data_IF_594700637924
#
_entry.id   IF_594700637924
#
_cell.length_a   1.000
_cell.length_b   1.000
_cell.length_c   1.000
_cell.angle_alpha   90.00
_cell.angle_beta   90.00
_cell.angle_gamma   90.00
#
_symmetry.space_group_name_H-M   'P 1'
#
loop_
_entity.id
_entity.type
_entity.pdbx_description
1 polymer ?
#
# COMPACT_ATOMS: atom_id res chain seq x y z
N UNK A 1 16.85 35.05 -31.43
CA UNK A 1 17.76 34.18 -32.41
C UNK A 1 16.64 33.04 -32.83
N UNK A 2 15.90 32.65 -34.40
CA UNK A 2 15.53 31.15 -34.35
C UNK A 2 16.26 30.50 -35.77
N UNK A 3 16.40 28.90 -35.66
CA UNK A 3 16.90 28.46 -36.63
C UNK A 3 15.63 27.17 -36.27
N UNK A 4 14.51 27.34 -37.51
CA UNK A 4 14.57 26.73 -38.79
C UNK A 4 14.60 25.39 -39.15
N UNK A 5 13.84 24.89 -39.40
CA UNK A 5 13.33 23.64 -39.85
C UNK A 5 14.18 23.08 -41.21
N UNK A 6 13.99 21.66 -41.92
CA UNK A 6 14.38 21.69 -42.88
C UNK A 6 13.47 20.09 -43.37
N UNK A 7 13.19 20.38 -44.33
CA UNK A 7 12.23 19.57 -44.96
C UNK A 7 12.65 17.96 -45.62
N UNK A 8 11.60 17.32 -45.95
CA UNK A 8 12.01 15.68 -46.86
C UNK A 8 12.36 16.74 -48.11
N UNK A 9 12.53 15.39 -49.13
CA UNK A 9 11.79 14.60 -49.79
C UNK A 9 12.08 13.00 -49.60
N UNK A 10 12.28 11.92 -50.45
CA UNK A 10 10.98 11.96 -51.58
C UNK A 10 10.14 10.77 -51.45
N UNK A 11 9.76 9.85 -52.87
CA UNK A 11 8.90 9.05 -53.33
C UNK A 11 9.67 7.83 -54.02
N UNK A 12 8.84 6.36 -53.90
CA UNK A 12 9.82 5.33 -54.91
C UNK A 12 8.76 4.10 -54.98
N UNK A 13 8.17 3.95 -55.98
CA UNK A 13 7.12 2.44 -56.23
C UNK A 13 8.20 1.79 -56.50
N UNK A 14 7.63 0.40 -57.33
CA UNK A 14 6.45 -0.46 -57.00
C UNK A 14 6.24 -1.75 -56.63
N UNK A 15 4.93 -2.59 -56.57
CA UNK A 15 5.07 -4.19 -55.99
C UNK A 15 5.15 -4.90 -56.74
N UNK A 16 5.44 -6.36 -56.23
CA UNK A 16 5.46 -7.66 -56.79
C UNK A 16 4.83 -8.72 -56.10
N UNK A 17 4.03 -9.17 -56.05
CA UNK A 17 2.96 -10.63 -56.53
C UNK A 17 3.50 -11.28 -55.90
N UNK A 18 2.27 -11.62 -54.70
CA UNK A 18 1.69 -13.43 -54.07
C UNK A 18 2.24 -14.26 -55.04
N UNK A 19 2.33 -15.50 -54.26
CA UNK A 19 2.70 -17.23 -55.10
C UNK A 19 1.41 -17.60 -54.41
N UNK A 20 0.45 -17.52 -55.46
CA UNK A 20 -0.94 -18.38 -55.11
C UNK A 20 -0.49 -19.77 -55.83
N UNK A 21 -0.12 -20.73 -55.14
CA UNK A 21 -0.12 -22.47 -55.05
C UNK A 21 -1.30 -23.05 -54.27
N UNK A 22 -2.55 -23.33 -53.92
CA UNK A 22 -3.47 -23.47 -55.59
C UNK A 22 -3.61 -24.95 -54.83
N UNK A 23 -4.64 -24.95 -54.77
CA UNK A 23 -5.65 -26.48 -54.29
C UNK A 23 -7.30 -26.28 -53.80
N UNK A 24 -7.76 -26.67 -55.06
CA UNK A 24 -9.44 -27.07 -55.05
C UNK A 24 -10.33 -26.02 -55.24
N UNK A 25 -10.94 -25.86 -55.94
CA UNK A 25 -12.04 -26.36 -57.07
C UNK A 25 -13.30 -25.86 -57.72
N UNK A 26 -13.38 -26.67 -58.83
CA UNK A 26 -14.62 -26.44 -60.23
C UNK A 26 -15.62 -25.85 -59.01
N UNK A 27 -17.16 -25.41 -59.72
CA UNK A 27 -17.13 -24.69 -60.57
C UNK A 27 -18.56 -23.91 -61.61
N UNK A 28 -18.50 -23.28 -62.02
CA UNK A 28 -19.41 -22.60 -63.16
C UNK A 28 -20.11 -21.48 -62.64
N UNK A 29 -20.72 -20.61 -63.26
CA UNK A 29 -21.93 -19.91 -64.22
C UNK A 29 -23.23 -19.40 -62.87
N UNK A 30 -23.89 -18.63 -62.90
CA UNK A 30 -23.75 -17.50 -64.29
C UNK A 30 -24.07 -15.67 -63.77
N UNK A 31 -24.11 -15.06 -64.58
CA UNK A 31 -24.09 -13.65 -64.62
C UNK A 31 -26.20 -13.20 -63.77
N UNK A 32 -25.64 -12.08 -62.84
CA UNK A 32 -26.71 -10.85 -63.22
C UNK A 32 -26.42 -9.95 -62.49
N UNK A 33 -26.35 -8.64 -62.86
CA UNK A 33 -26.41 -7.14 -62.79
C UNK A 33 -26.06 -6.73 -60.91
N UNK A 34 -25.65 -5.47 -61.40
CA UNK A 34 -26.04 -4.61 -60.22
C UNK A 34 -27.31 -4.65 -59.43
N UNK A 35 -27.14 -4.78 -58.08
CA UNK A 35 -27.63 -4.47 -57.50
C UNK A 35 -27.25 -4.10 -56.17
N UNK A 36 -26.74 -2.42 -55.61
CA UNK A 36 -26.07 -2.23 -54.30
C UNK A 36 -27.12 -2.85 -53.24
N UNK A 37 -26.08 -3.32 -52.42
CA UNK A 37 -27.28 -4.47 -51.73
C UNK A 37 -28.13 -3.43 -50.20
N UNK A 38 -29.02 -3.34 -50.37
CA UNK A 38 -29.90 -2.80 -49.08
C UNK A 38 -28.98 -3.44 -47.91
N UNK A 39 -28.48 -2.43 -46.95
CA UNK A 39 -27.78 -2.42 -45.71
C UNK A 39 -28.93 -2.49 -45.01
N UNK A 40 -29.67 -3.72 -44.70
CA UNK A 40 -30.36 -3.91 -43.28
C UNK A 40 -29.89 -3.68 -42.01
N UNK A 41 -30.00 -2.75 -41.35
CA UNK A 41 -29.20 -2.23 -40.49
C UNK A 41 -30.00 -2.80 -39.24
N UNK A 42 -31.12 -3.54 -38.96
CA UNK A 42 -31.47 -3.90 -37.88
C UNK A 42 -30.87 -5.26 -37.78
N UNK A 43 -31.12 -6.36 -39.00
CA UNK A 43 -30.16 -7.66 -38.24
C UNK A 43 -28.86 -7.66 -38.22
N UNK A 44 -28.46 -6.46 -38.57
CA UNK A 44 -26.34 -5.86 -38.31
C UNK A 44 -26.32 -5.80 -37.27
N UNK A 45 -27.52 -4.85 -36.09
CA UNK A 45 -27.06 -4.62 -34.80
C UNK A 45 -27.59 -6.02 -34.02
N UNK A 46 -28.36 -6.77 -34.41
CA UNK A 46 -29.25 -7.66 -33.51
C UNK A 46 -28.13 -8.89 -33.93
N UNK A 47 -27.06 -8.87 -34.92
CA UNK A 47 -25.58 -9.81 -34.78
C UNK A 47 -24.56 -9.25 -34.16
N UNK A 48 -24.65 -8.03 -34.27
CA UNK A 48 -23.53 -7.19 -33.13
C UNK A 48 -23.38 -7.49 -31.65
N UNK A 49 -24.90 -7.63 -30.84
CA UNK A 49 -25.23 -7.52 -29.61
C UNK A 49 -25.19 -9.54 -29.51
N UNK A 50 -25.05 -10.66 -30.24
CA UNK A 50 -25.16 -11.60 -30.22
C UNK A 50 -23.85 -12.27 -30.39
N UNK A 51 -22.59 -11.48 -30.55
CA UNK A 51 -21.05 -12.54 -30.61
C UNK A 51 -21.44 -12.29 -29.11
N UNK A 52 -20.76 -13.37 -28.33
CA UNK A 52 -20.39 -13.24 -27.15
C UNK A 52 -18.94 -12.19 -27.49
N UNK A 53 -18.68 -11.58 -26.68
CA UNK A 53 -17.20 -11.01 -26.38
C UNK A 53 -16.24 -11.81 -26.93
N UNK A 54 -15.46 -12.03 -27.79
CA UNK A 54 -14.04 -12.58 -27.75
C UNK A 54 -13.25 -11.62 -26.82
N UNK A 55 -13.21 -12.45 -25.74
CA UNK A 55 -12.35 -11.89 -24.90
C UNK A 55 -11.13 -12.11 -25.48
N UNK A 56 -10.09 -11.13 -25.98
CA UNK A 56 -8.75 -10.90 -25.93
C UNK A 56 -8.42 -11.09 -25.00
N UNK A 57 -8.35 -12.11 -24.29
CA UNK A 57 -7.35 -12.20 -23.54
C UNK A 57 -5.97 -11.64 -23.39
N UNK A 58 -6.02 -10.42 -23.25
CA UNK A 58 -4.77 -9.99 -23.00
C UNK A 58 -3.96 -10.64 -22.13
N UNK A 59 -2.67 -11.13 -22.70
CA UNK A 59 -1.83 -11.65 -21.42
C UNK A 59 -1.85 -11.29 -20.21
N UNK A 60 -2.67 -12.19 -19.27
CA UNK A 60 -2.60 -11.39 -17.51
C UNK A 60 -1.34 -12.10 -17.54
N UNK A 61 -0.05 -11.04 -17.42
CA UNK A 61 1.15 -11.27 -16.62
C UNK A 61 0.15 -11.58 -15.25
N UNK A 62 1.08 -13.07 -15.23
CA UNK A 62 0.66 -12.83 -14.10
C UNK A 62 1.56 -12.71 -12.74
N UNK A 63 1.23 -11.36 -12.62
CA UNK A 63 1.56 -10.88 -11.28
C UNK A 63 1.39 -12.43 -10.27
N UNK A 64 2.26 -13.06 -10.06
CA UNK A 64 2.55 -13.97 -9.35
C UNK A 64 2.30 -13.55 -7.83
N UNK A 65 2.01 -13.35 -6.94
CA UNK A 65 1.82 -12.95 -5.33
C UNK A 65 3.28 -13.34 -5.16
N UNK A 66 3.68 -12.02 -5.12
CA UNK A 66 5.16 -12.55 -4.38
C UNK A 66 5.17 -11.76 -3.44
N UNK A 67 5.01 -12.91 -2.22
CA UNK A 67 4.79 -13.04 -0.62
C UNK A 67 6.16 -12.30 -0.22
N UNK A 68 7.42 -11.76 -0.47
CA UNK A 68 8.26 -10.85 -0.07
C UNK A 68 7.95 -9.93 -0.73
N UNK A 69 7.52 -9.30 -1.55
CA UNK A 69 6.59 -7.69 -1.48
C UNK A 69 5.63 -7.22 -0.72
N UNK A 70 4.59 -8.39 -0.66
CA UNK A 70 3.29 -8.32 0.35
C UNK A 70 3.95 -7.69 1.22
N UNK A 71 4.97 -9.22 2.08
CA UNK A 71 5.29 -8.84 3.36
C UNK A 71 6.15 -7.55 3.63
N UNK A 72 7.11 -6.87 2.17
CA UNK A 72 8.17 -5.77 2.16
C UNK A 72 6.68 -4.47 2.11
N UNK A 73 5.78 -4.75 1.85
CA UNK A 73 4.22 -3.67 1.50
C UNK A 73 3.72 -3.40 3.12
N UNK A 74 3.85 -4.43 3.94
CA UNK A 74 3.06 -4.50 5.44
C UNK A 74 4.34 -4.07 6.25
N UNK A 75 5.23 -4.23 6.33
CA UNK A 75 7.13 -3.93 6.74
C UNK A 75 6.59 -2.31 6.38
N UNK A 76 6.27 -1.94 5.79
CA UNK A 76 6.55 0.28 5.29
C UNK A 76 5.11 0.62 5.64
N UNK A 77 3.99 -0.71 5.75
CA UNK A 77 2.96 0.14 5.73
C UNK A 77 2.49 0.72 7.95
N UNK A 78 3.74 -0.55 7.76
CA UNK A 78 3.82 -0.26 9.65
C UNK A 78 4.51 0.49 10.17
N UNK A 79 5.71 1.12 9.56
CA UNK A 79 7.02 1.96 9.68
C UNK A 79 5.94 3.18 9.45
N UNK A 80 5.43 3.11 8.28
CA UNK A 80 5.07 5.09 8.63
C UNK A 80 3.75 5.22 9.64
N UNK A 81 3.19 3.92 9.79
CA UNK A 81 2.18 4.05 11.03
C UNK A 81 2.89 4.07 12.09
N UNK A 82 3.65 3.75 12.48
CA UNK A 82 5.04 3.81 13.45
C UNK A 82 5.38 5.71 13.54
N UNK A 83 5.73 6.12 12.69
CA UNK A 83 6.43 7.23 12.87
C UNK A 83 5.20 8.32 13.36
N UNK A 84 4.02 8.02 12.83
CA UNK A 84 2.74 8.92 12.88
C UNK A 84 2.43 8.65 14.61
N UNK A 85 2.82 7.43 15.26
CA UNK A 85 2.63 7.18 16.58
C UNK A 85 3.88 8.15 17.48
N UNK A 86 5.34 7.74 16.77
CA UNK A 86 6.00 8.89 17.14
C UNK A 86 5.70 10.18 17.54
N UNK A 87 5.68 10.80 16.13
CA UNK A 87 5.07 12.15 16.29
C UNK A 87 3.98 12.48 17.38
N UNK A 88 3.20 11.77 17.43
CA UNK A 88 1.76 12.08 18.74
C UNK A 88 2.51 11.93 19.88
N UNK A 89 3.45 11.00 20.55
CA UNK A 89 4.17 10.65 21.41
C UNK A 89 5.03 12.02 21.84
N UNK A 90 5.48 12.29 20.55
CA UNK A 90 6.85 13.82 21.02
C UNK A 90 5.76 14.13 21.08
N UNK A 91 4.86 14.82 20.74
CA UNK A 91 3.68 16.08 20.99
C UNK A 91 3.03 15.89 22.30
N UNK A 92 3.20 14.23 23.12
CA UNK A 92 2.54 13.95 23.87
C UNK A 92 3.54 14.66 25.32
N UNK A 93 4.75 14.32 24.97
CA UNK A 93 5.87 14.72 25.94
C UNK A 93 6.00 15.82 25.55
N UNK A 94 6.06 16.94 24.85
CA UNK A 94 5.73 18.35 25.34
C UNK A 94 4.55 18.99 26.11
N UNK A 95 3.58 18.52 25.82
CA UNK A 95 2.06 18.65 26.50
C UNK A 95 2.44 18.40 28.04
N UNK A 96 2.82 17.28 28.95
CA UNK A 96 3.17 16.82 29.79
C UNK A 96 4.59 17.43 30.53
N UNK A 97 5.35 17.55 29.47
CA UNK A 97 6.80 18.94 30.17
C UNK A 97 6.02 20.52 30.61
N UNK A 98 5.39 20.67 29.70
CA UNK A 98 4.70 22.03 29.86
C UNK A 98 3.89 22.02 30.87
N UNK A 99 3.31 20.76 31.49
CA UNK A 99 2.21 21.15 32.47
C UNK A 99 3.10 21.19 33.38
N UNK A 100 4.40 21.08 33.87
CA UNK A 100 5.65 21.30 34.87
C UNK A 100 5.69 22.68 35.52
N UNK A 101 5.49 23.56 34.15
CA UNK A 101 5.52 24.77 34.28
C UNK A 101 4.51 25.69 35.14
N UNK A 102 3.14 25.07 34.63
CA UNK A 102 1.76 26.17 35.67
C UNK A 102 1.58 25.59 36.54
N UNK A 103 1.90 26.84 37.46
CA UNK A 103 1.45 26.32 39.26
C UNK A 103 0.22 26.02 39.54
N UNK A 104 -0.96 26.59 38.53
CA UNK A 104 -2.64 26.20 39.32
C UNK A 104 -3.27 24.71 38.19
N UNK A 105 -4.08 24.62 39.30
CA UNK A 105 -4.38 23.07 39.01
C UNK A 105 -5.77 23.26 37.55
N UNK A 106 -5.74 24.13 37.38
CA UNK A 106 -7.10 24.45 36.06
C UNK A 106 -6.09 24.40 34.93
N UNK A 107 -5.40 25.12 34.74
CA UNK A 107 -4.18 25.02 32.98
C UNK A 107 -3.62 23.98 33.24
N UNK A 108 -2.78 22.96 34.59
CA UNK A 108 -2.58 22.03 34.27
C UNK A 108 -3.82 20.81 33.82
N UNK A 109 -5.12 21.01 34.32
CA UNK A 109 -6.31 20.17 34.14
C UNK A 109 -6.48 20.16 32.51
N UNK A 110 -6.18 21.47 31.79
CA UNK A 110 -6.45 21.33 30.21
C UNK A 110 -5.38 20.74 29.45
N UNK A 111 -4.12 20.79 30.05
CA UNK A 111 -2.82 20.23 29.52
C UNK A 111 -3.20 18.09 29.43
N UNK A 112 -3.91 18.47 31.11
CA UNK A 112 -4.29 17.05 30.76
C UNK A 112 -5.68 16.60 30.02
N UNK A 113 -6.33 16.70 29.61
CA UNK A 113 -7.25 16.55 28.46
C UNK A 113 -6.44 16.74 27.27
N UNK A 114 -5.96 17.62 27.09
CA UNK A 114 -4.81 17.54 25.71
C UNK A 114 -3.57 16.45 25.52
N UNK A 115 -3.25 15.78 26.74
CA UNK A 115 -2.71 14.85 26.46
C UNK A 115 -3.59 13.28 26.41
N UNK A 116 -4.93 13.65 27.27
CA UNK A 116 -5.37 12.24 26.88
C UNK A 116 -5.99 12.42 25.34
N UNK A 117 -6.22 13.72 24.62
CA UNK A 117 -7.06 13.54 23.76
C UNK A 117 -5.35 12.61 22.35
N UNK A 118 -4.07 13.18 23.04
CA UNK A 118 -2.70 12.97 22.23
C UNK A 118 -2.83 11.08 22.24
N UNK A 119 -2.96 10.77 23.84
CA UNK A 119 -3.45 9.37 23.77
C UNK A 119 -4.09 8.42 23.17
N UNK A 120 -5.57 8.98 22.96
CA UNK A 120 -6.53 8.79 21.88
C UNK A 120 -6.34 8.56 21.03
N UNK A 121 -5.68 9.55 20.13
CA UNK A 121 -4.77 9.83 18.32
C UNK A 121 -4.11 8.39 18.35
N UNK A 122 -3.50 7.96 19.06
CA UNK A 122 -2.75 6.65 18.86
C UNK A 122 -3.64 5.69 18.94
N UNK A 123 -4.08 5.34 19.21
CA UNK A 123 -5.33 4.25 18.98
C UNK A 123 -6.03 4.56 17.51
N UNK A 124 -6.47 5.92 17.79
CA UNK A 124 -7.32 6.08 16.21
C UNK A 124 -6.13 6.31 15.22
N UNK A 125 -4.76 6.58 15.13
CA UNK A 125 -3.75 6.49 14.22
C UNK A 125 -3.68 5.06 13.31
N UNK A 126 -3.72 3.89 14.66
CA UNK A 126 -3.75 2.52 14.54
C UNK A 126 -4.81 1.91 13.56
N UNK A 127 -6.51 2.69 14.41
CA UNK A 127 -7.72 2.16 13.56
C UNK A 127 -7.82 2.44 12.29
N UNK A 128 -6.80 3.64 11.87
CA UNK A 128 -6.90 3.84 10.34
C UNK A 128 -5.66 4.16 9.84
N UNK A 129 -5.05 2.64 10.39
CA UNK A 129 -3.73 2.28 9.57
C UNK A 129 -4.27 1.47 8.41
N UNK A 130 -3.08 1.52 7.35
CA UNK A 130 -3.14 0.12 6.27
C UNK A 130 -3.53 -0.97 6.91
N UNK A 131 -4.65 -1.73 6.68
CA UNK A 131 -4.85 -3.17 7.17
C UNK A 131 -3.97 -3.93 6.88
N UNK A 132 -2.36 -3.56 6.20
CA UNK A 132 -1.38 -4.86 6.20
C UNK A 132 -0.63 -4.04 7.39
N UNK A 133 -0.34 -3.09 7.64
CA UNK A 133 -0.24 -2.13 9.16
C UNK A 133 -0.47 -2.80 10.34
N UNK A 134 -2.24 -2.78 10.16
CA UNK A 134 -2.94 -3.64 11.16
C UNK A 134 -2.49 -4.58 11.91
N UNK A 135 -1.83 -5.62 10.66
CA UNK A 135 -1.53 -7.08 11.32
C UNK A 135 -0.72 -7.05 12.44
N UNK A 136 0.29 -5.86 11.75
CA UNK A 136 1.46 -6.06 12.66
C UNK A 136 1.95 -5.18 13.97
N UNK A 137 0.70 -3.87 13.78
CA UNK A 137 1.46 -3.01 14.96
C UNK A 137 -0.50 -2.65 16.46
N UNK A 138 -1.38 -3.78 15.39
CA UNK A 138 -2.37 -3.25 15.93
C UNK A 138 -3.23 -4.29 17.33
N UNK A 139 -3.85 -4.10 18.05
CA UNK A 139 -4.70 -4.69 18.96
C UNK A 139 -5.00 -6.26 18.40
N UNK A 140 -5.21 -6.40 17.57
CA UNK A 140 -5.79 -7.83 16.69
C UNK A 140 -4.01 -8.92 16.19
N UNK A 141 -2.87 -8.08 16.10
CA UNK A 141 -2.29 -8.67 15.65
C UNK A 141 -1.52 -9.57 15.42
N UNK A 142 -0.85 -10.17 14.51
CA UNK A 142 -0.18 -11.90 14.48
C UNK A 142 0.97 -11.96 13.48
N UNK A 143 1.63 -12.93 13.58
CA UNK A 143 2.70 -13.64 12.98
C UNK A 143 2.41 -12.90 10.94
N UNK A 144 3.46 -12.56 10.47
CA UNK A 144 3.25 -12.24 9.10
C UNK A 144 4.01 -13.37 8.71
N UNK A 145 3.56 -14.58 8.25
CA UNK A 145 5.02 -15.50 7.43
C UNK A 145 4.83 -15.64 6.25
N UNK A 146 6.28 -15.60 5.92
CA UNK A 146 6.19 -15.25 4.51
C UNK A 146 7.21 -16.90 3.57
N UNK A 147 6.52 -16.80 2.36
CA UNK A 147 7.18 -18.08 1.99
C UNK A 147 8.25 -17.71 1.48
N UNK A 148 9.65 -18.11 1.41
CA UNK A 148 10.76 -18.01 1.14
C UNK A 148 11.57 -18.67 -0.28
N UNK A 149 10.68 -19.89 -0.61
CA UNK A 149 10.13 -20.82 -1.85
C UNK A 149 10.48 -21.94 -1.18
N UNK A 150 10.15 -23.36 -2.07
CA UNK A 150 10.58 -24.20 -1.45
C UNK A 150 9.62 -24.82 0.20
N UNK A 151 10.78 -25.22 1.24
CA UNK A 151 9.98 -25.41 2.51
C UNK A 151 10.34 -24.02 3.38
N UNK A 152 10.93 -23.14 3.06
CA UNK A 152 11.26 -22.24 3.57
C UNK A 152 10.69 -20.88 4.08
N UNK A 153 10.39 -20.49 5.49
CA UNK A 153 9.62 -19.59 5.71
C UNK A 153 10.10 -19.00 6.55
N UNK A 154 10.28 -17.11 6.26
CA UNK A 154 10.17 -16.46 7.25
C UNK A 154 8.94 -16.13 7.80
N UNK A 155 8.88 -15.45 9.24
CA UNK A 155 8.14 -15.01 9.86
C UNK A 155 8.25 -13.32 10.83
N UNK A 156 7.56 -12.74 10.44
CA UNK A 156 7.81 -10.90 10.95
C UNK A 156 7.47 -11.04 12.15
N UNK A 157 8.12 -11.03 13.32
CA UNK A 157 7.34 -10.95 14.58
C UNK A 157 6.29 -9.53 15.26
N UNK A 158 4.89 -9.64 15.19
CA UNK A 158 4.42 -8.19 15.49
C UNK A 158 4.42 -7.79 16.60
N UNK A 159 4.27 -6.51 16.50
CA UNK A 159 4.35 -5.48 18.06
C UNK A 159 3.25 -4.35 18.34
N UNK A 160 2.34 -5.16 19.23
CA UNK A 160 1.38 -4.07 19.61
C UNK A 160 1.66 -2.93 20.05
N UNK A 161 1.00 -1.90 19.82
CA UNK A 161 1.33 -0.55 19.95
C UNK A 161 0.48 0.54 20.32
N UNK A 162 -1.20 0.18 20.68
CA UNK A 162 -2.20 0.65 20.78
C UNK A 162 -1.52 1.07 22.61
N UNK A 163 -2.59 2.60 22.68
CA UNK A 163 -2.62 3.17 24.30
C UNK A 163 -2.15 2.05 25.33
N UNK A 164 -2.81 0.76 25.34
CA UNK A 164 -3.08 0.12 26.01
C UNK A 164 -2.09 -0.29 26.23
N UNK A 165 -2.17 -1.11 28.26
CA UNK A 165 -0.86 -1.90 29.04
C UNK A 165 -0.34 -2.56 28.11
N UNK A 166 -0.90 -3.28 27.18
CA UNK A 166 -0.46 -4.58 26.29
C UNK A 166 0.50 -3.75 24.96
N UNK A 167 0.05 -2.56 24.73
CA UNK A 167 1.09 -2.20 23.77
C UNK A 167 1.95 -1.08 24.48
N UNK A 168 1.64 0.18 24.56
CA UNK A 168 2.63 1.41 24.49
C UNK A 168 2.37 1.21 26.12
N UNK A 169 1.42 1.42 26.98
CA UNK A 169 0.91 1.17 28.01
C UNK A 169 0.77 2.84 29.15
N UNK A 170 0.28 3.56 28.10
CA UNK A 170 -0.08 4.89 28.26
C UNK A 170 -1.58 4.90 28.89
N UNK A 171 -1.02 5.60 30.75
CA UNK A 171 -2.35 5.84 31.48
C UNK A 171 -3.12 7.13 31.45
N UNK A 172 -4.60 7.12 30.79
CA UNK A 172 -4.92 8.07 30.92
C UNK A 172 -4.78 8.95 32.84
N UNK A 173 -4.83 10.33 31.89
CA UNK A 173 -4.66 10.75 33.69
C UNK A 173 -6.03 11.09 34.61
N UNK A 174 -5.70 10.46 35.77
CA UNK A 174 -6.44 10.16 36.65
C UNK A 174 -7.03 11.01 37.67
N UNK A 175 -6.26 12.14 37.91
CA UNK A 175 -6.49 13.63 38.58
C UNK A 175 -6.20 14.82 37.72
N UNK A 176 -6.16 14.64 36.21
CA UNK A 176 -5.90 16.13 35.74
C UNK A 176 -4.70 16.37 36.16
N UNK A 177 -3.47 15.77 36.01
CA UNK A 177 -2.22 16.21 36.24
C UNK A 177 -2.47 17.32 37.82
N UNK A 178 -3.17 17.14 38.51
CA UNK A 178 -3.39 17.77 39.75
C UNK A 178 -1.86 17.68 40.24
N UNK A 179 -1.03 16.56 40.46
CA UNK A 179 0.32 16.49 41.10
C UNK A 179 1.38 16.08 40.00
N UNK A 180 2.66 16.84 40.94
CA UNK A 180 3.94 16.20 39.73
C UNK A 180 4.34 15.31 39.72
N UNK A 181 3.66 14.15 40.58
CA UNK A 181 3.95 13.01 40.69
C UNK A 181 3.34 12.34 39.60
N UNK A 182 2.22 12.26 39.03
CA UNK A 182 1.19 11.86 38.13
C UNK A 182 2.00 12.52 36.77
N UNK A 183 2.39 13.36 36.34
CA UNK A 183 2.57 14.61 35.18
C UNK A 183 4.60 13.84 35.42
N UNK A 184 5.05 13.45 36.19
CA UNK A 184 6.26 12.98 35.87
C UNK A 184 5.92 10.90 35.90
N UNK A 185 5.27 10.06 35.98
CA UNK A 185 4.61 9.34 35.86
C UNK A 185 4.24 8.89 34.33
N UNK A 186 3.25 9.76 33.42
CA UNK A 186 2.79 10.17 32.44
C UNK A 186 3.94 10.37 31.42
N UNK A 187 5.30 10.97 31.70
CA UNK A 187 6.14 10.96 31.31
C UNK A 187 7.09 10.16 31.05
N UNK A 188 7.51 9.34 31.92
CA UNK A 188 7.91 8.09 32.37
C UNK A 188 7.24 6.87 31.32
N UNK A 189 5.95 7.23 31.38
CA UNK A 189 5.11 5.92 30.00
C UNK A 189 5.26 6.21 28.57
N UNK A 190 5.73 7.25 28.72
CA UNK A 190 6.23 7.95 26.86
C UNK A 190 7.13 7.78 26.81
N UNK A 191 8.37 8.15 27.37
CA UNK A 191 9.58 7.55 27.19
C UNK A 191 9.56 6.14 26.62
N UNK A 192 9.01 5.31 27.68
CA UNK A 192 9.33 3.92 27.56
C UNK A 192 8.69 3.57 26.56
N UNK A 193 7.41 4.01 25.58
CA UNK A 193 6.51 4.37 24.68
C UNK A 193 7.44 4.47 23.45
N UNK A 194 8.36 5.45 23.62
CA UNK A 194 9.01 5.74 22.31
C UNK A 194 9.92 4.74 21.85
N UNK A 195 10.83 4.57 22.73
CA UNK A 195 11.91 3.14 23.25
C UNK A 195 10.87 1.69 22.79
N UNK A 196 9.81 1.92 22.77
CA UNK A 196 9.17 0.70 22.08
C UNK A 196 8.62 1.00 20.87
N UNK A 197 8.49 2.01 20.37
CA UNK A 197 7.94 2.26 19.15
C UNK A 197 9.63 2.27 18.01
N UNK A 198 10.53 2.92 18.56
CA UNK A 198 11.66 3.32 17.74
C UNK A 198 12.51 1.52 17.81
N UNK A 199 12.43 0.41 19.38
CA UNK A 199 12.51 -0.57 18.78
C UNK A 199 11.90 -1.79 17.60
N UNK A 200 10.80 -1.50 17.62
CA UNK A 200 9.60 -2.24 16.57
C UNK A 200 9.95 -1.73 15.14
N UNK A 201 10.07 -0.63 15.44
CA UNK A 201 10.76 0.26 14.07
C UNK A 201 11.93 -0.34 13.33
N UNK A 202 13.18 -0.31 14.34
CA UNK A 202 14.22 -0.76 14.35
C UNK A 202 14.28 -2.57 13.95
N UNK A 203 13.35 -3.09 14.34
CA UNK A 203 12.92 -4.65 13.91
C UNK A 203 12.42 -4.61 12.37
N UNK A 204 11.55 -4.10 12.38
CA UNK A 204 11.11 -3.98 11.13
C UNK A 204 11.99 -3.57 9.66
N UNK A 205 13.24 -2.71 9.82
CA UNK A 205 14.15 -2.24 9.05
C UNK A 205 14.77 -3.73 8.91
N UNK A 206 15.31 -4.39 10.04
CA UNK A 206 16.39 -5.56 9.48
C UNK A 206 15.27 -6.75 9.35
N UNK A 207 14.07 -6.87 9.32
CA UNK A 207 12.68 -7.79 8.35
C UNK A 207 13.37 -7.40 7.17
N UNK A 208 12.70 -6.03 7.13
CA UNK A 208 12.73 -6.01 5.59
C UNK A 208 14.24 -5.85 4.68
N UNK A 209 15.02 -5.95 5.34
CA UNK A 209 16.74 -5.96 4.91
C UNK A 209 16.85 -7.16 4.83
N UNK A 210 16.71 -7.92 5.35
CA UNK A 210 16.67 -9.70 5.06
C UNK A 210 16.16 -9.91 3.96
N UNK A 211 14.43 -9.76 4.17
CA UNK A 211 13.57 -9.70 2.68
C UNK A 211 13.91 -9.33 1.37
N UNK A 212 14.54 -8.22 1.77
CA UNK A 212 15.29 -7.89 0.40
C UNK A 212 16.17 -8.38 -0.09
N UNK A 213 17.17 -8.60 0.80
CA UNK A 213 18.68 -9.92 0.64
C UNK A 213 17.99 -10.50 -0.30
N UNK A 214 16.87 -11.48 0.32
CA UNK A 214 16.78 -12.91 -0.21
C UNK A 214 16.01 -12.59 -2.00
N UNK A 215 15.04 -12.05 -1.53
CA UNK A 215 14.44 -11.51 -3.37
C UNK A 215 15.46 -11.10 -4.50
N UNK A 216 16.60 -10.72 -4.21
CA UNK A 216 17.44 -10.32 -4.80
C UNK A 216 18.50 -11.28 -5.02
N UNK A 217 18.50 -12.64 -3.81
CA UNK A 217 19.47 -14.07 -4.30
C UNK A 217 18.33 -15.04 -5.30
N UNK A 218 16.99 -15.11 -4.75
CA UNK A 218 16.21 -15.73 -5.75
C UNK A 218 16.07 -14.81 -7.46
N UNK A 219 16.28 -13.81 -7.75
CA UNK A 219 16.51 -13.22 -8.95
C UNK A 219 17.61 -13.96 -10.32
N UNK A 220 18.65 -13.70 -9.35
CA UNK A 220 20.00 -14.57 -9.85
C UNK A 220 20.62 -15.76 -10.12
N UNK A 221 18.85 -16.98 -9.49
CA UNK A 221 19.61 -18.05 -9.21
C UNK A 221 18.07 -19.08 -10.40
#
# INVERSE_FOLDING_TARGET
MAFAASKSPEEGKPAKRSPLAGWLGRKKDDKSKDALPEMDVASGVDRALRKPAITVEAPVENDKENPVRDALGAIEAALYAIDRIRDTLEQACEVAISAKDIEDAGGRALLAEHYDELRLSVDYTIEQADPRAAILIGKGQRHLDVNLGGTTRYSVSPVRLDASERGLGLSPPRDAFATYEEITQALGELDHALARADRAAANYCRDAQYLIARMNDDAEG
#
